data_IF_180764239600
#
_entry.id   IF_180764239600
#
_cell.length_a   1.000
_cell.length_b   1.000
_cell.length_c   1.000
_cell.angle_alpha   90.00
_cell.angle_beta   90.00
_cell.angle_gamma   90.00
#
_symmetry.space_group_name_H-M   'P 1'
#
loop_
_entity.id
_entity.type
_entity.pdbx_description
1 polymer ?
#
# COMPACT_ATOMS: atom_id res chain seq x y z
N UNK A 1 -8.33 19.98 15.40
CA UNK A 1 -7.26 19.52 15.00
C UNK A 1 -6.91 19.29 13.38
N UNK A 2 -5.73 20.22 13.14
CA UNK A 2 -5.40 19.80 11.87
C UNK A 2 -4.88 18.71 10.70
N UNK A 3 -5.56 18.29 10.06
CA UNK A 3 -5.21 16.65 9.50
C UNK A 3 -3.93 17.27 9.05
N UNK A 4 -3.12 15.99 8.87
CA UNK A 4 -1.63 15.83 8.42
C UNK A 4 -1.78 15.21 7.37
N UNK A 5 -1.15 16.19 6.20
CA UNK A 5 -1.49 15.76 4.79
C UNK A 5 -0.79 14.76 3.87
N UNK A 6 -0.01 14.29 4.54
CA UNK A 6 1.26 13.38 4.48
C UNK A 6 -0.12 12.03 4.55
N UNK A 7 -0.73 12.03 5.95
CA UNK A 7 -1.75 10.99 5.57
C UNK A 7 -2.64 10.69 4.82
N UNK A 8 -3.00 11.82 4.84
CA UNK A 8 -4.07 12.24 3.86
C UNK A 8 -3.54 11.28 1.52
N UNK A 9 -2.49 12.16 1.74
CA UNK A 9 -1.05 11.04 0.55
C UNK A 9 -1.18 10.14 0.56
N UNK A 10 -0.90 9.25 1.99
CA UNK A 10 -0.57 8.22 1.87
C UNK A 10 -1.94 7.51 1.79
N UNK A 11 -2.86 7.45 2.43
CA UNK A 11 -4.27 7.18 2.01
C UNK A 11 -4.89 6.97 0.74
N UNK A 12 -4.61 8.15 0.17
CA UNK A 12 -5.09 8.25 -1.30
C UNK A 12 -3.86 7.31 -2.00
N UNK A 13 -2.66 7.00 -1.67
CA UNK A 13 -1.56 6.10 -2.37
C UNK A 13 -1.94 4.51 -2.26
N UNK A 14 -2.57 4.19 -0.94
CA UNK A 14 -2.91 2.95 -0.50
C UNK A 14 -4.07 2.39 -1.54
N UNK A 15 -5.08 3.33 -1.59
CA UNK A 15 -6.14 3.31 -2.75
C UNK A 15 -5.59 3.17 -3.80
N UNK A 16 -4.74 3.68 -4.10
CA UNK A 16 -4.00 3.46 -5.90
C UNK A 16 -3.68 2.08 -5.86
N UNK A 17 -2.43 1.42 -5.12
CA UNK A 17 -1.85 0.41 -4.87
C UNK A 17 -2.95 -0.68 -4.09
N UNK A 18 -4.00 -0.30 -3.82
CA UNK A 18 -4.97 -1.48 -4.00
C UNK A 18 -5.88 -1.84 -5.25
N UNK A 19 -6.00 -0.88 -6.05
CA UNK A 19 -6.65 -0.70 -7.33
C UNK A 19 -5.23 -1.64 -8.85
N UNK A 20 -4.02 -1.12 -8.28
CA UNK A 20 -2.88 -1.91 -8.95
C UNK A 20 -2.51 -3.22 -8.43
N UNK A 21 -3.04 -3.83 -7.19
CA UNK A 21 -2.67 -5.26 -7.16
C UNK A 21 -4.02 -5.78 -7.51
N UNK A 22 -5.05 -5.59 -7.61
CA UNK A 22 -6.35 -5.74 -8.15
C UNK A 22 -6.29 -6.34 -9.57
N UNK A 23 -5.39 -5.53 -10.10
CA UNK A 23 -5.03 -5.98 -11.78
C UNK A 23 -4.14 -6.42 -11.79
N UNK A 24 -3.22 -6.78 -10.79
CA UNK A 24 -1.56 -7.15 -10.92
C UNK A 24 -2.02 -8.62 -11.82
N UNK A 25 -2.68 -9.26 -11.40
CA UNK A 25 -2.45 -10.59 -11.78
C UNK A 25 -3.23 -10.60 -13.53
N UNK A 26 -4.07 -9.89 -13.57
CA UNK A 26 -4.68 -9.55 -15.24
C UNK A 26 -3.24 -9.09 -15.98
N UNK A 27 -2.51 -8.18 -15.57
CA UNK A 27 -1.66 -7.20 -16.21
C UNK A 27 -0.61 -8.66 -16.74
N UNK A 28 0.15 -9.21 -15.40
CA UNK A 28 1.07 -10.01 -15.31
C UNK A 28 0.81 -11.32 -16.03
N UNK A 29 -0.87 -12.03 -15.99
CA UNK A 29 -0.92 -13.25 -16.85
C UNK A 29 -1.10 -13.14 -17.94
N UNK A 30 -1.32 -11.93 -18.09
CA UNK A 30 -1.78 -11.33 -19.89
C UNK A 30 -0.60 -10.80 -20.54
N UNK A 31 0.63 -10.50 -19.90
CA UNK A 31 1.98 -10.51 -20.54
C UNK A 31 2.34 -11.79 -20.73
N UNK A 32 2.74 -12.50 -19.61
CA UNK A 32 3.00 -13.48 -19.63
C UNK A 32 2.73 -14.54 -20.65
N UNK A 33 1.53 -14.39 -21.31
CA UNK A 33 0.62 -15.39 -22.23
C UNK A 33 1.37 -14.98 -23.36
N UNK A 34 0.70 -13.41 -23.69
CA UNK A 34 1.89 -12.93 -24.93
C UNK A 34 3.46 -13.30 -25.24
N UNK A 35 4.13 -13.56 -24.02
CA UNK A 35 5.16 -13.42 -23.97
C UNK A 35 5.64 -14.75 -24.57
N UNK A 36 4.58 -16.16 -23.67
CA UNK A 36 5.28 -17.59 -24.54
C UNK A 36 4.51 -17.44 -25.88
N UNK A 37 3.75 -16.30 -26.56
CA UNK A 37 3.40 -16.90 -27.98
C UNK A 37 4.39 -16.14 -28.99
N UNK A 38 5.06 -14.81 -28.69
CA UNK A 38 5.43 -13.85 -29.41
C UNK A 38 6.84 -14.02 -28.93
N UNK A 39 7.56 -14.40 -28.06
CA UNK A 39 8.96 -14.82 -27.77
C UNK A 39 9.21 -13.34 -27.26
N UNK A 40 8.28 -12.53 -26.84
CA UNK A 40 8.81 -11.49 -25.85
C UNK A 40 9.34 -11.78 -24.41
N UNK A 41 9.73 -10.57 -24.08
CA UNK A 41 10.07 -10.17 -22.79
C UNK A 41 9.41 -9.24 -21.51
N UNK A 42 8.34 -8.98 -21.88
CA UNK A 42 6.96 -7.84 -21.24
C UNK A 42 7.02 -8.38 -19.49
N UNK A 43 6.36 -9.15 -19.52
CA UNK A 43 6.45 -9.93 -18.14
C UNK A 43 7.06 -9.42 -17.04
N UNK A 44 8.45 -9.67 -17.22
CA UNK A 44 9.34 -8.85 -16.54
C UNK A 44 9.44 -7.75 -16.26
N UNK A 45 9.05 -6.83 -17.01
CA UNK A 45 9.02 -5.33 -16.66
C UNK A 45 7.43 -4.80 -15.96
N UNK A 46 6.31 -5.73 -16.52
CA UNK A 46 4.87 -5.47 -15.76
C UNK A 46 5.26 -6.09 -14.07
N UNK A 47 6.02 -7.23 -13.96
CA UNK A 47 6.09 -7.45 -12.65
C UNK A 47 6.66 -6.83 -12.17
N UNK A 48 8.27 -6.28 -12.26
CA UNK A 48 8.73 -5.17 -11.82
C UNK A 48 8.42 -3.96 -11.43
N UNK A 49 7.72 -3.58 -11.96
CA UNK A 49 6.60 -2.28 -11.90
C UNK A 49 5.43 -2.45 -10.97
N UNK A 50 4.81 -3.18 -10.49
CA UNK A 50 4.02 -3.77 -9.74
C UNK A 50 4.43 -4.07 -8.26
N UNK A 51 5.79 -4.40 -7.82
CA UNK A 51 6.57 -4.36 -6.98
C UNK A 51 7.14 -3.20 -6.69
N UNK A 52 7.91 -2.77 -7.58
CA UNK A 52 8.04 -1.43 -7.35
C UNK A 52 7.25 -0.46 -6.50
N UNK A 53 6.01 -0.41 -7.16
CA UNK A 53 4.95 0.21 -6.32
C UNK A 53 4.53 0.01 -5.53
N UNK A 54 4.85 -1.37 -4.64
CA UNK A 54 4.10 -2.00 -3.75
C UNK A 54 5.58 -1.56 -2.65
N UNK A 55 6.53 -1.34 -3.12
CA UNK A 55 7.61 -0.58 -1.77
C UNK A 55 7.87 0.80 -2.04
N UNK A 56 6.89 1.17 -2.77
CA UNK A 56 7.12 2.76 -2.34
C UNK A 56 5.41 2.82 -1.44
N UNK A 57 4.77 1.92 -1.52
CA UNK A 57 3.36 2.25 -0.50
C UNK A 57 4.38 2.23 0.61
N UNK A 58 5.15 1.00 0.92
CA UNK A 58 5.54 0.70 2.27
C UNK A 58 6.73 2.06 2.79
N UNK A 59 6.99 2.75 1.68
CA UNK A 59 8.59 3.78 2.58
C UNK A 59 7.26 4.76 2.64
N UNK A 60 6.27 5.02 1.65
CA UNK A 60 5.18 6.11 2.32
C UNK A 60 4.85 6.08 3.71
N UNK A 61 4.49 4.59 4.05
CA UNK A 61 3.38 4.98 5.15
C UNK A 61 4.59 4.55 6.21
N UNK A 62 5.66 4.04 6.20
CA UNK A 62 6.38 4.47 7.44
C UNK A 62 7.15 5.95 7.39
N UNK A 63 7.08 6.86 6.28
CA UNK A 63 6.70 8.04 7.02
C UNK A 63 5.52 8.80 7.36
N UNK A 64 4.75 8.42 6.91
CA UNK A 64 3.14 8.36 7.82
C UNK A 64 3.54 7.90 9.14
N UNK A 65 4.00 6.75 9.46
CA UNK A 65 4.41 6.12 10.82
C UNK A 65 4.64 7.23 11.76
N UNK A 66 6.28 7.74 10.98
CA UNK A 66 6.71 8.64 11.88
C UNK A 66 6.19 9.85 12.49
N UNK A 67 5.20 10.73 11.64
CA UNK A 67 5.13 11.91 11.32
C UNK A 67 3.71 11.52 12.45
N UNK A 68 3.12 10.97 12.19
CA UNK A 68 1.98 10.40 12.82
C UNK A 68 2.27 10.26 14.55
N UNK A 69 3.56 9.55 14.65
CA UNK A 69 3.81 9.59 16.52
C UNK A 69 4.23 10.79 16.66
N UNK A 70 4.93 11.61 15.90
CA UNK A 70 5.56 12.87 16.59
C UNK A 70 4.11 13.81 16.35
N UNK A 71 2.87 13.53 16.21
CA UNK A 71 2.15 14.34 16.29
C UNK A 71 0.55 13.82 17.11
N UNK A 72 1.33 12.41 17.83
CA UNK A 72 -0.03 11.90 18.27
C UNK A 72 -1.29 11.31 17.99
N UNK A 73 -1.19 11.10 17.08
CA UNK A 73 -2.08 10.41 15.67
C UNK A 73 -2.29 9.01 16.21
N UNK A 74 -3.55 8.11 15.87
CA UNK A 74 -3.09 6.67 15.73
C UNK A 74 -2.05 6.06 14.57
N UNK A 75 -1.00 5.14 14.89
CA UNK A 75 -0.24 4.26 13.41
C UNK A 75 -0.96 3.40 13.31
N UNK A 76 -2.04 3.01 13.75
CA UNK A 76 -2.95 1.91 13.43
C UNK A 76 -2.93 1.80 11.51
N UNK A 77 -3.14 3.15 10.80
CA UNK A 77 -3.28 2.92 9.59
C UNK A 77 -2.00 2.90 8.94
N UNK A 78 -1.28 3.88 9.40
CA UNK A 78 0.34 3.48 8.72
C UNK A 78 0.99 2.13 8.78
N UNK A 79 0.42 1.19 10.22
CA UNK A 79 1.34 -0.10 10.03
C UNK A 79 0.47 -0.97 9.27
N UNK A 80 -0.81 -1.17 9.33
CA UNK A 80 -1.69 -1.99 8.39
C UNK A 80 -0.95 -1.44 6.93
N UNK A 81 -0.76 -0.21 6.08
CA UNK A 81 -0.44 -0.28 4.95
C UNK A 81 0.65 -0.53 4.83
N UNK A 82 2.06 -0.59 5.61
CA UNK A 82 3.00 -1.17 5.60
C UNK A 82 2.99 -2.81 5.44
N UNK A 83 1.72 -3.53 6.13
CA UNK A 83 1.70 -4.84 6.23
C UNK A 83 1.21 -5.48 4.70
N UNK A 84 -0.18 -4.46 4.15
CA UNK A 84 -0.56 -4.68 2.89
C UNK A 84 0.38 -4.62 1.83
N UNK A 85 1.03 -3.60 1.76
CA UNK A 85 2.43 -3.01 0.71
C UNK A 85 3.13 -4.26 0.96
N UNK A 86 3.28 -4.88 1.70
CA UNK A 86 4.90 -5.58 1.91
C UNK A 86 4.57 -7.05 1.61
N UNK A 87 3.28 -7.40 1.95
CA UNK A 87 2.86 -8.52 1.50
C UNK A 87 2.51 -9.14 0.06
N UNK A 88 2.42 -8.05 -0.87
CA UNK A 88 2.15 -8.00 -2.59
C UNK A 88 3.65 -7.66 -2.60
N UNK A 89 4.71 -6.93 -2.05
CA UNK A 89 5.92 -6.96 -2.62
C UNK A 89 6.90 -8.04 -2.23
N UNK A 90 6.66 -8.82 -1.84
CA UNK A 90 7.44 -9.93 -0.98
C UNK A 90 6.44 -11.17 -2.42
N UNK A 91 5.78 -11.36 -2.63
CA UNK A 91 4.97 -12.13 -3.63
C UNK A 91 3.50 -11.62 -4.00
N UNK A 92 3.53 -11.23 -5.05
CA UNK A 92 1.68 -11.14 -6.06
C UNK A 92 0.96 -12.24 -5.69
N UNK A 93 1.45 -13.68 -5.20
CA UNK A 93 0.32 -14.20 -4.94
C UNK A 93 -0.43 -13.63 -3.75
N UNK A 94 -0.38 -12.82 -2.39
CA UNK A 94 -0.90 -12.32 -1.41
C UNK A 94 -1.23 -11.23 -1.72
N UNK A 95 -1.79 -10.95 -3.21
CA UNK A 95 -2.86 -9.25 -3.31
C UNK A 95 -4.10 -9.62 -2.51
N UNK A 96 -4.40 -11.08 -2.72
CA UNK A 96 -6.07 -10.40 -1.85
C UNK A 96 -5.77 -10.06 -0.46
N UNK A 97 -4.98 -11.04 -0.03
CA UNK A 97 -4.58 -10.28 1.29
C UNK A 97 -4.43 -8.72 1.97
N UNK A 98 -3.90 -8.89 0.91
CA UNK A 98 -2.67 -7.36 1.08
C UNK A 98 -3.99 -6.13 0.82
N UNK A 99 -5.00 -6.46 -0.11
CA UNK A 99 -6.37 -5.21 -0.56
C UNK A 99 -6.59 -5.73 0.32
N UNK A 100 -7.36 -6.24 1.42
CA UNK A 100 -8.45 -6.29 2.83
C UNK A 100 -7.76 -5.77 3.83
N UNK A 101 -5.85 -5.66 4.22
CA UNK A 101 -5.25 -4.71 4.85
C UNK A 101 -5.46 -3.33 4.45
N UNK A 102 -5.01 -3.24 3.04
CA UNK A 102 -5.08 -1.64 2.50
C UNK A 102 -6.03 -1.06 2.76
N UNK A 103 -6.93 -1.77 2.36
CA UNK A 103 -8.64 -1.00 2.59
C UNK A 103 -8.60 -0.46 3.85
N UNK A 104 -8.31 -1.48 5.07
CA UNK A 104 -8.20 -1.11 6.29
C UNK A 104 -7.45 0.16 6.88
N UNK A 105 -6.44 -0.14 6.03
CA UNK A 105 -5.05 0.99 6.25
C UNK A 105 -5.74 2.41 5.91
N UNK A 106 -5.92 2.57 5.04
CA UNK A 106 -6.97 3.50 4.42
C UNK A 106 -7.28 4.40 4.59
N UNK A 107 -9.07 3.67 5.73
CA UNK A 107 -9.83 4.25 6.54
C UNK A 107 -9.46 4.48 7.55
N UNK A 108 -8.61 3.69 8.47
CA UNK A 108 -7.56 4.21 9.54
C UNK A 108 -6.66 5.59 9.62
N UNK A 109 -6.10 5.62 8.32
CA UNK A 109 -5.03 6.33 7.78
C UNK A 109 -5.54 7.81 7.69
N UNK A 110 -6.78 8.30 6.52
CA UNK A 110 -7.52 8.82 6.39
C UNK A 110 -8.60 9.90 7.78
N UNK A 111 -8.99 9.05 8.41
CA UNK A 111 -9.86 8.83 9.51
C UNK A 111 -8.88 9.82 10.70
N UNK A 112 -7.16 9.73 10.89
CA UNK A 112 -6.38 10.34 12.01
C UNK A 112 -7.25 10.30 13.06
N UNK A 113 -7.57 9.07 13.61
CA UNK A 113 -7.81 9.14 15.04
C UNK A 113 -6.83 9.59 16.12
N UNK A 114 -6.88 10.32 17.10
CA UNK A 114 -6.16 10.51 17.94
C UNK A 114 -5.97 9.19 18.60
N UNK A 115 -4.45 9.66 18.83
CA UNK A 115 -3.97 8.23 19.47
C UNK A 115 -4.62 8.14 21.31
N UNK A 116 -4.41 6.72 21.64
CA UNK A 116 -5.42 6.01 22.56
C UNK A 116 -4.87 6.35 24.17
N UNK A 117 -3.65 7.23 23.93
CA UNK A 117 -2.89 7.66 25.03
C UNK A 117 -2.87 9.23 25.20
N UNK A 118 -3.58 10.02 24.28
CA UNK A 118 -3.92 11.54 24.08
C UNK A 118 -4.61 11.83 25.53
N UNK A 119 -5.71 11.48 25.98
CA UNK A 119 -5.98 11.89 26.97
C UNK A 119 -5.65 11.63 28.40
N UNK A 120 -4.22 11.05 28.84
CA UNK A 120 -3.60 11.14 29.39
C UNK A 120 -2.27 11.84 29.45
N UNK A 121 -2.93 13.25 30.04
CA UNK A 121 -1.49 13.76 29.83
C UNK A 121 -2.19 15.14 30.97
#
# INVERSE_FOLDING_TARGET
>A
MMKLKINMWTGILDIVNCVLFAVSWFVIFGTAFSDATTGGNATGGASAFFYIMAWVGVVLNIVALVKSKKANISIVGPILGIIGSALFGVTAALAFPALVVLIIATVFTMLQHPAKNAVTK
#
